data_IF_608095162947
#
_entry.id   IF_608095162947
#
_cell.length_a   1.000
_cell.length_b   1.000
_cell.length_c   1.000
_cell.angle_alpha   90.00
_cell.angle_beta   90.00
_cell.angle_gamma   90.00
#
_symmetry.space_group_name_H-M   'P 1'
#
loop_
_entity.id
_entity.type
_entity.pdbx_description
1 polymer ?
#
# COMPACT_ATOMS: atom_id res chain seq x y z
N UNK A 1 14.30 36.73 -62.81
CA UNK A 1 14.20 36.04 -61.27
C UNK A 1 12.99 35.49 -60.88
N UNK A 2 13.26 34.57 -60.82
CA UNK A 2 11.75 33.63 -59.58
C UNK A 2 11.71 34.13 -58.58
N UNK A 3 10.90 34.17 -57.80
CA UNK A 3 10.70 35.11 -56.54
C UNK A 3 10.69 34.11 -55.53
N UNK A 4 11.37 33.91 -54.78
CA UNK A 4 12.06 33.68 -53.51
C UNK A 4 10.52 32.35 -52.88
N UNK A 5 9.62 33.06 -52.78
CA UNK A 5 8.19 32.02 -53.05
C UNK A 5 8.22 31.12 -54.10
N UNK A 6 8.39 31.31 -54.98
CA UNK A 6 7.99 30.07 -56.16
C UNK A 6 9.08 28.84 -55.71
N UNK A 7 10.27 29.03 -55.54
CA UNK A 7 11.61 28.12 -55.67
C UNK A 7 10.85 27.21 -54.00
N UNK A 8 10.00 28.40 -52.57
CA UNK A 8 9.49 27.21 -51.96
C UNK A 8 8.59 26.33 -51.99
N UNK A 9 7.70 27.03 -53.01
CA UNK A 9 6.43 26.06 -53.45
C UNK A 9 6.57 24.69 -54.09
N UNK A 10 8.13 25.13 -55.05
CA UNK A 10 8.72 23.82 -55.80
C UNK A 10 9.25 23.18 -54.51
N UNK A 11 9.94 23.34 -54.00
CA UNK A 11 10.33 22.46 -52.34
C UNK A 11 9.53 22.50 -51.82
N UNK A 12 8.28 22.52 -51.11
CA UNK A 12 7.13 22.00 -50.58
C UNK A 12 6.42 20.45 -51.56
N UNK A 13 6.56 20.74 -53.04
CA UNK A 13 5.79 20.25 -53.72
C UNK A 13 6.59 19.12 -54.48
N UNK A 14 7.95 19.08 -54.29
CA UNK A 14 9.48 18.34 -54.41
C UNK A 14 9.26 17.16 -53.46
N UNK A 15 9.11 17.70 -51.42
CA UNK A 15 9.36 16.95 -50.48
C UNK A 15 8.26 16.43 -50.04
N UNK A 16 6.96 17.01 -50.69
CA UNK A 16 5.50 15.91 -49.91
C UNK A 16 5.30 14.44 -49.32
N UNK A 17 6.06 13.65 -50.77
CA UNK A 17 5.81 12.24 -50.32
C UNK A 17 7.24 11.79 -49.01
N UNK A 18 8.43 12.50 -49.24
CA UNK A 18 9.03 12.97 -47.83
C UNK A 18 8.50 13.43 -46.38
N UNK A 19 7.70 14.89 -46.65
CA UNK A 19 6.88 14.92 -45.28
C UNK A 19 6.33 13.92 -45.14
N UNK A 20 5.31 13.27 -45.68
CA UNK A 20 4.32 12.18 -45.27
C UNK A 20 5.00 11.47 -44.87
N UNK A 21 6.32 10.77 -45.53
CA UNK A 21 6.96 9.19 -45.02
C UNK A 21 7.60 9.63 -43.25
N UNK A 22 8.13 10.80 -42.92
CA UNK A 22 8.72 11.49 -42.11
C UNK A 22 7.71 11.51 -41.06
N UNK A 23 6.49 12.02 -41.05
CA UNK A 23 5.20 12.51 -40.59
C UNK A 23 5.01 10.78 -39.95
N UNK A 24 4.84 9.95 -41.29
CA UNK A 24 3.98 8.80 -40.99
C UNK A 24 4.93 7.89 -39.75
N UNK A 25 6.23 7.87 -40.20
CA UNK A 25 7.43 7.03 -39.47
C UNK A 25 7.15 7.58 -37.78
N UNK A 26 7.53 8.54 -37.82
CA UNK A 26 7.59 9.42 -36.49
C UNK A 26 6.51 8.94 -35.76
N UNK A 27 5.40 9.77 -36.49
CA UNK A 27 3.77 9.09 -35.57
C UNK A 27 4.07 7.70 -35.44
N UNK A 28 4.15 6.63 -35.94
CA UNK A 28 4.11 5.00 -35.25
C UNK A 28 5.71 5.16 -34.54
N UNK A 29 6.40 6.10 -34.11
CA UNK A 29 7.72 5.60 -33.16
C UNK A 29 6.98 6.02 -31.74
N UNK A 30 6.26 7.44 -32.11
CA UNK A 30 5.61 8.21 -30.81
C UNK A 30 4.94 7.11 -30.14
N UNK A 31 3.81 6.67 -31.36
CA UNK A 31 2.67 5.74 -30.71
C UNK A 31 3.56 3.91 -30.26
N UNK A 32 4.48 3.93 -30.84
CA UNK A 32 5.17 2.56 -29.81
C UNK A 32 5.29 2.72 -28.85
N UNK A 33 6.57 4.43 -28.53
CA UNK A 33 6.48 4.79 -27.17
C UNK A 33 5.57 4.70 -25.95
N UNK A 34 4.90 5.62 -26.13
CA UNK A 34 3.45 5.14 -25.53
C UNK A 34 2.56 4.35 -25.22
N UNK A 35 2.49 3.36 -26.34
CA UNK A 35 1.76 1.39 -26.08
C UNK A 35 3.01 1.11 -25.47
N UNK A 36 4.42 0.89 -25.49
CA UNK A 36 5.35 0.58 -24.80
C UNK A 36 5.27 0.96 -23.06
N UNK A 37 4.77 2.17 -23.05
CA UNK A 37 4.65 2.33 -21.42
C UNK A 37 3.29 1.92 -20.94
N UNK A 38 2.61 2.24 -21.52
CA UNK A 38 1.35 1.19 -21.56
C UNK A 38 1.07 -0.32 -21.14
N UNK A 39 1.91 -0.93 -21.90
CA UNK A 39 2.34 -2.20 -21.57
C UNK A 39 3.06 -2.50 -20.24
N UNK A 40 3.86 -1.82 -19.74
CA UNK A 40 4.94 -1.59 -18.36
C UNK A 40 3.62 -1.33 -17.00
N UNK A 41 2.62 -0.17 -17.73
CA UNK A 41 2.25 0.25 -16.43
C UNK A 41 1.17 -0.98 -16.32
N UNK A 42 0.24 -1.79 -17.18
CA UNK A 42 -0.96 -2.52 -17.11
C UNK A 42 -0.02 -4.16 -16.83
N UNK A 43 1.34 -4.51 -17.04
CA UNK A 43 2.24 -5.56 -16.48
C UNK A 43 2.33 -5.16 -14.40
N UNK A 44 2.72 -4.51 -14.31
CA UNK A 44 2.77 -3.23 -12.96
C UNK A 44 1.79 -3.45 -12.37
N UNK A 45 0.67 -3.23 -12.53
CA UNK A 45 -1.29 -3.57 -12.20
C UNK A 45 -1.19 -4.63 -11.89
N UNK A 46 -1.37 -5.63 -12.85
CA UNK A 46 -1.20 -7.42 -13.07
C UNK A 46 -0.70 -7.71 -11.56
N UNK A 47 1.05 -7.61 -11.87
CA UNK A 47 2.01 -8.11 -11.00
C UNK A 47 1.44 -7.51 -9.72
N UNK A 48 1.00 -6.29 -8.87
CA UNK A 48 0.59 -6.17 -7.65
C UNK A 48 -0.86 -6.52 -7.43
N UNK A 49 -1.87 -7.04 -8.15
CA UNK A 49 -2.78 -7.51 -7.86
C UNK A 49 -2.23 -9.25 -7.84
N UNK A 50 -1.96 -9.99 -8.38
CA UNK A 50 -1.37 -11.03 -8.23
C UNK A 50 -0.09 -11.53 -6.98
N UNK A 51 0.47 -10.33 -7.08
CA UNK A 51 1.16 -10.24 -5.57
C UNK A 51 0.46 -10.44 -4.37
N UNK A 52 -0.87 -9.39 -4.59
CA UNK A 52 -1.73 -9.83 -3.20
C UNK A 52 -2.33 -10.84 -3.31
N UNK A 53 -2.92 -11.17 -3.90
CA UNK A 53 -3.98 -12.72 -3.72
C UNK A 53 -3.11 -13.86 -3.57
N UNK A 54 -1.56 -13.84 -4.05
CA UNK A 54 -0.38 -14.95 -3.59
C UNK A 54 0.08 -14.66 -2.34
N UNK A 55 -0.01 -13.74 -1.78
CA UNK A 55 0.87 -13.25 -0.59
C UNK A 55 0.28 -12.67 0.46
N UNK A 56 -0.83 -12.07 0.39
CA UNK A 56 -1.78 -11.60 1.56
C UNK A 56 -2.61 -12.46 1.59
N UNK A 57 -2.45 -12.37 3.20
CA UNK A 57 -3.78 -12.60 4.06
C UNK A 57 -3.95 -11.62 5.12
N UNK A 58 -4.57 -10.91 5.11
CA UNK A 58 -4.96 -9.96 6.16
C UNK A 58 -5.86 -10.14 7.74
N UNK A 59 -6.25 -11.63 7.64
CA UNK A 59 -6.55 -11.97 8.91
C UNK A 59 -5.67 -13.38 9.42
N UNK A 60 -4.83 -13.32 8.77
CA UNK A 60 -3.85 -14.29 9.31
C UNK A 60 -2.49 -14.03 8.57
N UNK A 61 -1.57 -12.84 9.01
CA UNK A 61 -0.76 -12.47 7.95
C UNK A 61 0.85 -12.44 9.28
N UNK A 62 0.36 -12.28 10.46
CA UNK A 62 0.98 -12.32 11.48
C UNK A 62 1.39 -11.27 12.32
N UNK A 63 0.93 -10.11 11.62
CA UNK A 63 1.50 -8.44 11.86
C UNK A 63 0.13 -7.98 12.64
N UNK A 64 -0.11 -6.76 13.25
CA UNK A 64 -0.73 -6.46 13.49
C UNK A 64 -0.80 -4.70 13.32
N UNK A 65 -2.08 -3.76 12.36
CA UNK A 65 -1.93 -2.83 11.81
C UNK A 65 -1.79 -1.83 12.43
N UNK A 66 -2.41 -1.68 13.88
CA UNK A 66 -2.02 -0.93 14.76
C UNK A 66 -1.23 -1.28 16.64
N UNK A 67 -0.67 -0.98 16.91
CA UNK A 67 -0.68 -1.45 18.56
C UNK A 67 0.05 -0.46 19.25
N UNK A 68 -0.27 -0.71 20.59
CA UNK A 68 0.46 0.56 21.52
C UNK A 68 -0.08 -0.13 22.96
N UNK A 69 1.53 -0.64 23.47
CA UNK A 69 1.56 -1.06 24.75
C UNK A 69 2.20 0.19 26.13
N UNK A 70 1.39 0.25 27.45
CA UNK A 70 1.37 1.19 27.76
C UNK A 70 1.67 0.72 29.72
N UNK A 71 2.30 1.04 30.16
CA UNK A 71 2.42 0.92 32.03
C UNK A 71 1.32 1.77 32.22
N UNK A 72 0.58 1.81 32.95
CA UNK A 72 -0.61 2.56 33.84
C UNK A 72 -0.24 2.20 34.84
N UNK A 73 -0.36 3.34 35.69
CA UNK A 73 -0.54 2.76 37.08
C UNK A 73 -2.13 3.93 37.62
N UNK A 74 -2.71 3.74 38.55
CA UNK A 74 -4.36 4.17 38.91
C UNK A 74 -5.24 3.52 38.27
N UNK A 75 -6.65 4.71 38.57
CA UNK A 75 -7.88 4.03 38.21
C UNK A 75 -8.10 4.06 36.82
N UNK A 76 -8.37 2.60 35.51
CA UNK A 76 -8.60 2.77 34.56
C UNK A 76 -10.02 3.23 34.34
N UNK A 77 -10.09 3.93 33.54
CA UNK A 77 -11.40 4.40 33.14
C UNK A 77 -11.56 4.43 31.87
N UNK A 78 -12.06 3.52 30.90
CA UNK A 78 -12.32 3.78 29.62
C UNK A 78 -13.98 3.93 28.99
N UNK A 79 -14.05 5.32 28.18
CA UNK A 79 -15.23 5.14 27.73
C UNK A 79 -16.07 4.17 27.50
N UNK A 80 -17.57 4.44 26.84
CA UNK A 80 -18.35 3.16 26.46
C UNK A 80 -17.66 2.93 24.77
N UNK A 81 -17.31 4.03 24.14
CA UNK A 81 -17.56 4.18 22.79
C UNK A 81 -15.97 3.82 22.39
N UNK A 82 -14.72 3.63 23.41
CA UNK A 82 -13.54 3.35 23.41
C UNK A 82 -12.82 2.73 21.92
N UNK A 83 -13.45 1.29 22.25
CA UNK A 83 -12.88 0.72 20.91
C UNK A 83 -13.34 1.00 19.65
N UNK A 84 -14.55 2.01 19.10
CA UNK A 84 -15.26 2.18 18.40
C UNK A 84 -14.88 3.19 17.90
N UNK A 85 -14.37 4.01 18.67
CA UNK A 85 -13.54 5.59 18.68
C UNK A 85 -11.50 5.26 18.36
N UNK A 86 -11.39 4.26 19.00
CA UNK A 86 -9.81 3.96 18.23
C UNK A 86 -10.21 3.05 16.90
N UNK A 87 -10.94 2.25 16.72
CA UNK A 87 -10.69 1.89 15.27
C UNK A 87 -10.87 2.72 14.13
N UNK A 88 -12.01 4.24 14.53
CA UNK A 88 -12.53 4.73 13.18
C UNK A 88 -11.24 5.76 13.26
N UNK A 89 -10.29 6.33 14.46
CA UNK A 89 -9.50 6.87 14.18
C UNK A 89 -8.42 6.45 13.31
N UNK A 90 -7.67 5.01 13.76
CA UNK A 90 -7.21 5.10 13.17
C UNK A 90 -7.08 4.44 11.65
N UNK A 91 -8.51 3.88 11.31
CA UNK A 91 -8.94 3.92 10.24
C UNK A 91 -8.57 5.18 9.41
N UNK A 92 -9.17 6.53 9.60
CA UNK A 92 -9.15 7.67 9.11
C UNK A 92 -7.37 8.15 9.12
N UNK A 93 -6.82 7.49 9.87
CA UNK A 93 -5.19 8.11 10.13
C UNK A 93 -4.43 7.82 9.14
N UNK A 94 -4.69 5.73 8.86
CA UNK A 94 -4.55 5.10 7.74
C UNK A 94 -4.57 5.81 6.54
N UNK A 95 -6.03 5.98 6.42
CA UNK A 95 -6.74 6.47 4.96
C UNK A 95 -5.95 8.01 4.41
N UNK A 96 -5.48 9.15 5.18
CA UNK A 96 -4.75 9.84 5.01
C UNK A 96 -3.54 9.69 4.96
N UNK A 97 -2.74 8.64 5.38
CA UNK A 97 -1.46 8.51 5.32
C UNK A 97 -1.22 7.65 3.71
N UNK A 98 -2.00 6.85 3.48
CA UNK A 98 -2.18 6.21 2.17
C UNK A 98 -3.56 6.23 1.60
N UNK A 99 -3.51 7.77 0.87
CA UNK A 99 -4.57 7.98 0.12
C UNK A 99 -5.30 6.71 -0.75
N UNK A 100 -6.45 6.17 -0.96
CA UNK A 100 -7.15 5.41 -1.71
C UNK A 100 -7.00 3.87 -1.24
N UNK A 101 -6.03 3.89 0.05
CA UNK A 101 -6.53 2.27 1.09
C UNK A 101 -7.60 2.26 1.78
N UNK A 102 -8.49 1.25 1.19
CA UNK A 102 -9.76 1.20 1.90
C UNK A 102 -9.80 -0.12 2.98
N UNK A 103 -9.89 0.09 4.42
CA UNK A 103 -10.36 -0.42 5.39
C UNK A 103 -11.39 -1.19 4.99
N UNK A 104 -11.88 -2.70 4.62
CA UNK A 104 -12.97 -3.22 4.74
C UNK A 104 -13.50 -4.00 6.00
N UNK A 105 -12.51 -4.05 6.70
CA UNK A 105 -13.20 -5.02 8.42
C UNK A 105 -12.18 -4.55 9.54
N UNK A 106 -12.33 -4.74 10.42
CA UNK A 106 -10.94 -4.47 11.66
C UNK A 106 -11.66 -5.76 13.02
N UNK A 107 -10.93 -5.94 13.24
CA UNK A 107 -10.81 -6.61 14.37
C UNK A 107 -9.94 -5.00 15.68
N UNK A 108 -10.70 -5.40 16.64
CA UNK A 108 -10.24 -4.01 17.59
C UNK A 108 -10.30 -4.92 18.96
N UNK A 109 -8.98 -5.32 19.60
CA UNK A 109 -8.93 -5.61 20.80
C UNK A 109 -8.25 -4.74 21.59
N UNK A 110 -8.43 -4.89 23.09
CA UNK A 110 -8.04 -4.85 24.10
C UNK A 110 -7.41 -5.02 25.56
N UNK A 111 -6.64 -5.07 26.07
CA UNK A 111 -5.92 -6.32 27.19
C UNK A 111 -5.40 -5.34 28.35
N UNK A 112 -5.17 -6.00 29.39
CA UNK A 112 -4.94 -5.46 30.73
C UNK A 112 -4.11 -7.15 31.05
N UNK A 113 -3.21 -6.86 32.05
CA UNK A 113 -2.27 -7.75 32.80
C UNK A 113 -3.15 -7.74 34.04
N UNK A 114 -3.06 -8.56 34.18
CA UNK A 114 -3.83 -9.90 35.60
C UNK A 114 -2.91 -10.53 35.94
N UNK A 115 -2.74 -10.46 37.54
CA UNK A 115 -1.70 -11.26 38.66
C UNK A 115 -2.66 -12.07 39.12
N UNK A 116 -2.04 -13.85 39.35
CA UNK A 116 -2.20 -14.71 40.26
C UNK A 116 -1.74 -15.00 41.44
N UNK A 117 -1.67 -14.79 42.06
CA UNK A 117 -0.85 -14.78 43.38
C UNK A 117 -0.73 -16.66 44.32
N UNK A 118 0.72 -17.59 43.65
CA UNK A 118 0.35 -18.66 43.85
C UNK A 118 2.02 -18.89 44.57
N UNK A 119 1.84 -19.17 45.89
CA UNK A 119 2.73 -19.38 47.23
C UNK A 119 3.58 -20.52 47.28
N UNK A 120 2.92 -21.76 46.29
CA UNK A 120 3.74 -22.75 46.49
C UNK A 120 4.99 -22.47 44.92
N UNK A 121 5.09 -21.39 43.90
CA UNK A 121 6.88 -21.01 43.50
C UNK A 121 7.74 -20.36 44.28
N UNK A 122 8.42 -20.98 44.53
CA UNK A 122 9.94 -20.20 45.13
C UNK A 122 10.31 -18.80 44.60
N UNK A 123 10.63 -17.89 45.13
CA UNK A 123 11.26 -16.48 44.88
C UNK A 123 10.06 -15.18 44.55
N UNK A 124 9.81 -15.93 42.89
CA UNK A 124 8.57 -15.08 42.17
C UNK A 124 7.37 -15.47 42.31
N UNK A 125 6.43 -15.68 43.51
CA UNK A 125 5.13 -16.20 43.48
C UNK A 125 3.76 -15.71 42.54
N UNK A 126 4.60 -14.61 41.77
CA UNK A 126 3.08 -14.04 40.72
C UNK A 126 3.44 -14.52 39.34
N UNK A 127 2.12 -15.10 38.80
CA UNK A 127 1.91 -15.29 37.37
C UNK A 127 0.77 -14.40 37.06
N UNK A 128 1.49 -13.83 35.93
CA UNK A 128 1.00 -12.99 35.10
C UNK A 128 -0.14 -13.78 33.75
N UNK A 129 -1.12 -12.94 34.11
CA UNK A 129 -1.79 -14.11 32.78
C UNK A 129 -2.93 -12.57 32.24
N UNK A 130 -3.47 -12.47 31.08
CA UNK A 130 -4.07 -11.73 30.44
C UNK A 130 -5.63 -11.85 30.32
N UNK A 131 -6.21 -10.26 30.67
CA UNK A 131 -7.73 -10.30 30.58
C UNK A 131 -7.63 -9.09 29.31
N UNK A 132 -8.48 -10.02 28.57
CA UNK A 132 -8.21 -9.33 26.73
C UNK A 132 -10.05 -8.95 26.54
N UNK A 133 -10.69 -8.00 25.80
CA UNK A 133 -11.70 -7.56 25.28
C UNK A 133 -11.23 -7.07 23.48
N UNK A 134 -12.65 -7.33 23.00
CA UNK A 134 -12.74 -7.06 21.22
C UNK A 134 -13.90 -6.22 21.38
N UNK A 135 -14.03 -5.62 20.10
CA UNK A 135 -15.64 -4.94 19.85
C UNK A 135 -16.48 -5.74 19.65
N UNK A 136 -17.77 -5.30 19.39
CA UNK A 136 -18.90 -5.93 19.59
C UNK A 136 -19.16 -6.78 18.20
N UNK A 137 -18.57 -6.79 17.42
CA UNK A 137 -18.74 -7.36 16.08
C UNK A 137 -17.86 -8.87 16.42
N UNK A 138 -16.89 -8.41 16.77
CA UNK A 138 -15.46 -9.41 17.29
C UNK A 138 -15.86 -10.46 17.78
N UNK A 139 -16.75 -9.88 19.06
CA UNK A 139 -17.35 -10.66 20.35
C UNK A 139 -18.31 -11.60 20.05
N UNK A 140 -19.29 -10.96 18.97
CA UNK A 140 -20.09 -12.23 18.45
C UNK A 140 -19.65 -13.69 17.85
N UNK A 141 -18.09 -13.43 17.43
CA UNK A 141 -17.58 -14.73 16.61
C UNK A 141 -17.17 -15.47 18.02
N UNK A 142 -16.52 -14.54 18.97
CA UNK A 142 -16.14 -15.58 20.31
C UNK A 142 -16.91 -16.26 21.08
N UNK A 143 -18.21 -15.63 20.75
CA UNK A 143 -19.63 -16.46 21.07
C UNK A 143 -19.96 -17.89 20.27
N UNK A 144 -19.00 -18.12 19.11
CA UNK A 144 -19.53 -19.22 18.21
C UNK A 144 -18.68 -20.47 18.84
N UNK A 145 -17.24 -19.97 18.74
CA UNK A 145 -16.25 -20.60 19.34
C UNK A 145 -16.21 -21.22 20.95
N UNK A 146 -17.43 -21.13 21.60
CA UNK A 146 -18.04 -21.91 23.02
C UNK A 146 -17.69 -23.41 22.67
N UNK A 147 -17.10 -24.01 23.63
CA UNK A 147 -16.75 -25.29 23.38
C UNK A 147 -17.34 -26.12 24.63
N UNK A 148 -17.41 -25.16 25.77
CA UNK A 148 -18.09 -25.47 27.10
C UNK A 148 -18.75 -23.97 27.61
N UNK A 149 -19.80 -24.20 28.47
CA UNK A 149 -20.10 -23.25 29.31
C UNK A 149 -21.04 -22.38 28.79
N UNK A 150 -20.93 -20.88 29.03
CA UNK A 150 -21.61 -19.95 28.38
C UNK A 150 -20.81 -18.45 28.25
N UNK A 151 -21.26 -17.84 27.88
CA UNK A 151 -21.39 -16.11 27.78
C UNK A 151 -21.25 -15.50 28.61
N UNK A 152 -20.13 -14.59 29.58
CA UNK A 152 -20.09 -13.51 30.88
C UNK A 152 -21.45 -13.02 31.11
N UNK A 153 -21.86 -12.91 31.84
CA UNK A 153 -23.10 -11.96 32.21
C UNK A 153 -23.45 -10.55 33.12
N UNK A 154 -21.75 -10.37 33.98
CA UNK A 154 -21.37 -9.95 35.04
C UNK A 154 -20.26 -9.62 34.96
N UNK A 155 -19.27 -8.37 35.83
CA UNK A 155 -17.87 -8.19 35.63
C UNK A 155 -17.37 -9.63 36.81
N UNK A 156 -17.56 -9.90 37.32
CA UNK A 156 -16.89 -11.51 38.00
C UNK A 156 -16.87 -12.85 37.07
N UNK A 157 -17.09 -12.79 35.91
CA UNK A 157 -17.20 -14.19 34.78
C UNK A 157 -16.65 -13.53 33.65
N UNK A 158 -15.26 -14.81 33.61
CA UNK A 158 -14.80 -14.92 32.20
C UNK A 158 -14.94 -15.93 31.20
N UNK A 159 -14.66 -15.78 30.02
CA UNK A 159 -14.16 -17.11 28.84
C UNK A 159 -12.62 -17.29 29.24
N UNK A 160 -12.33 -18.51 29.25
CA UNK A 160 -11.07 -19.23 28.80
C UNK A 160 -10.62 -19.04 27.67
N UNK A 161 -9.59 -18.76 27.31
CA UNK A 161 -9.29 -18.97 26.11
C UNK A 161 -8.17 -20.76 26.09
N UNK A 162 -8.90 -21.77 25.74
CA UNK A 162 -8.20 -22.58 25.86
C UNK A 162 -6.69 -22.87 25.25
N UNK A 163 -5.74 -22.78 26.05
CA UNK A 163 -4.46 -23.58 25.39
C UNK A 163 -3.49 -24.76 25.32
N UNK A 164 -2.65 -25.01 25.22
CA UNK A 164 -2.48 -25.98 25.65
C UNK A 164 -0.96 -26.76 26.82
N UNK A 165 -0.55 -25.31 27.45
CA UNK A 165 0.26 -25.38 28.31
C UNK A 165 -0.83 -25.19 29.77
N UNK A 166 -2.28 -25.16 30.06
CA UNK A 166 -2.81 -25.13 30.78
C UNK A 166 -3.94 -25.76 31.11
N UNK A 167 -4.67 -26.54 32.32
CA UNK A 167 -5.97 -27.01 31.92
C UNK A 167 -6.66 -26.10 33.36
N UNK A 168 -7.88 -25.07 32.72
CA UNK A 168 -8.80 -24.42 33.87
C UNK A 168 -10.24 -25.13 33.06
N UNK A 169 -10.93 -25.59 34.62
CA UNK A 169 -12.09 -26.35 34.57
C UNK A 169 -13.17 -25.30 34.38
N UNK A 170 -13.93 -25.89 33.83
CA UNK A 170 -15.74 -24.85 34.07
C UNK A 170 -16.45 -24.77 35.57
N UNK A 171 -16.13 -23.59 35.67
CA UNK A 171 -16.66 -23.08 37.09
C UNK A 171 -16.02 -22.96 38.30
N UNK A 172 -14.75 -22.73 37.83
CA UNK A 172 -13.42 -22.71 38.99
C UNK A 172 -13.33 -21.52 38.95
N UNK A 173 -12.97 -21.09 40.42
CA UNK A 173 -13.23 -19.96 40.50
C UNK A 173 -11.11 -19.40 41.05
N UNK A 174 -11.25 -17.95 40.38
CA UNK A 174 -9.65 -17.31 40.67
C UNK A 174 -9.79 -15.93 41.31
N UNK A 175 -8.48 -15.77 42.04
CA UNK A 175 -8.42 -15.07 42.70
C UNK A 175 -7.25 -14.18 41.94
N UNK A 176 -7.37 -13.27 41.37
CA UNK A 176 -6.87 -12.23 40.32
C UNK A 176 -6.33 -10.56 41.10
N UNK A 177 -5.33 -10.07 40.79
CA UNK A 177 -4.53 -8.87 41.40
C UNK A 177 -4.30 -8.32 40.24
N UNK A 178 -4.45 -7.07 40.61
CA UNK A 178 -4.46 -5.84 39.33
C UNK A 178 -2.90 -5.13 39.86
N UNK A 179 -2.51 -5.40 40.91
CA UNK A 179 -1.02 -5.26 41.14
C UNK A 179 0.30 -6.33 41.77
N UNK A 180 1.34 -6.55 41.34
CA UNK A 180 1.78 -7.17 42.46
C UNK A 180 2.27 -7.03 43.71
N UNK A 181 0.86 -6.39 44.78
CA UNK A 181 1.39 -6.19 45.61
C UNK A 181 0.52 -7.17 46.85
N UNK A 182 1.25 -7.87 48.23
CA UNK A 182 0.61 -8.74 48.73
C UNK A 182 -0.57 -7.86 49.86
N UNK A 183 -0.91 -6.84 49.78
CA UNK A 183 -1.47 -5.81 50.74
C UNK A 183 -3.09 -5.89 49.64
N UNK A 184 -2.90 -5.64 48.77
CA UNK A 184 -3.82 -5.32 47.30
C UNK A 184 -4.76 -6.33 47.46
N UNK A 185 -6.43 -5.87 47.23
CA UNK A 185 -7.22 -6.76 47.69
C UNK A 185 -8.11 -7.45 46.09
N UNK A 186 -7.71 -8.92 46.14
CA UNK A 186 -8.19 -9.51 45.17
C UNK A 186 -9.48 -9.56 44.66
N UNK A 187 -9.56 -9.78 43.20
CA UNK A 187 -11.14 -9.55 42.29
C UNK A 187 -11.89 -11.17 42.55
N UNK A 188 -12.32 -11.34 42.65
CA UNK A 188 -12.68 -13.13 42.35
C UNK A 188 -13.35 -13.03 40.83
N UNK A 189 -13.06 -14.32 40.53
CA UNK A 189 -13.78 -14.68 38.94
C UNK A 189 -14.26 -15.81 39.03
N UNK A 190 -14.75 -16.12 38.02
CA UNK A 190 -15.59 -17.39 37.68
C UNK A 190 -15.44 -18.09 36.41
N UNK A 191 -14.56 -18.99 35.90
CA UNK A 191 -14.59 -19.42 34.58
C UNK A 191 -15.85 -19.76 34.06
N UNK A 192 -16.54 -19.05 33.07
CA UNK A 192 -18.24 -19.54 33.09
C UNK A 192 -18.08 -19.99 31.69
N UNK A 193 -17.08 -20.15 30.72
CA UNK A 193 -17.20 -21.13 29.38
C UNK A 193 -15.72 -20.74 29.03
N UNK A 194 -15.54 -22.03 28.29
CA UNK A 194 -14.17 -22.14 27.50
C UNK A 194 -14.03 -22.25 26.01
N UNK A 195 -13.85 -21.54 25.15
CA UNK A 195 -13.51 -20.78 23.90
C UNK A 195 -12.06 -21.99 23.75
N UNK A 196 -12.14 -22.27 21.86
CA UNK A 196 -11.43 -23.07 21.65
C UNK A 196 -11.44 -22.58 20.09
N UNK A 197 -10.69 -22.93 18.61
CA UNK A 197 -10.82 -22.50 17.45
C UNK A 197 -11.18 -20.69 16.92
N UNK A 198 -10.26 -19.80 17.75
CA UNK A 198 -10.76 -18.71 17.48
C UNK A 198 -10.38 -18.33 15.76
N UNK A 199 -8.92 -18.83 15.55
CA UNK A 199 -8.41 -18.35 14.24
C UNK A 199 -9.61 -18.92 13.03
N UNK A 200 -9.68 -19.78 12.90
CA UNK A 200 -11.03 -20.55 12.37
C UNK A 200 -11.57 -19.58 11.75
N UNK A 201 -12.61 -19.10 12.98
CA UNK A 201 -13.78 -18.84 13.35
C UNK A 201 -13.51 -16.95 12.79
N UNK A 202 -12.37 -16.68 13.05
CA UNK A 202 -12.40 -15.14 12.99
C UNK A 202 -12.16 -14.88 11.40
N UNK A 203 -11.42 -15.90 10.95
CA UNK A 203 -10.94 -16.23 9.11
C UNK A 203 -12.34 -16.28 8.68
N UNK A 204 -13.20 -17.19 8.60
CA UNK A 204 -14.67 -17.61 8.58
C UNK A 204 -15.24 -16.59 8.47
N UNK A 205 -15.09 -15.25 9.27
CA UNK A 205 -15.88 -14.15 9.41
C UNK A 205 -15.41 -13.36 8.99
N UNK A 206 -14.17 -13.36 8.01
CA UNK A 206 -13.63 -12.01 7.42
C UNK A 206 -12.81 -10.72 8.34
N UNK A 207 -12.42 -11.36 9.50
CA UNK A 207 -12.03 -11.05 10.58
C UNK A 207 -10.29 -11.40 10.90
N UNK A 208 -9.59 -10.68 11.61
CA UNK A 208 -8.54 -11.02 11.76
C UNK A 208 -8.28 -11.50 13.37
N UNK A 209 -7.68 -13.04 13.02
CA UNK A 209 -7.12 -14.15 14.59
C UNK A 209 -5.90 -13.06 14.78
N UNK A 210 -4.71 -12.57 14.48
CA UNK A 210 -3.52 -12.22 14.74
C UNK A 210 -3.87 -11.73 15.92
N UNK A 211 -4.77 -11.03 16.27
CA UNK A 211 -5.22 -10.51 17.46
C UNK A 211 -4.79 -10.85 19.07
N UNK A 212 -4.98 -12.45 18.74
CA UNK A 212 -4.73 -13.53 19.50
C UNK A 212 -3.56 -13.69 19.51
N UNK A 213 -2.39 -13.69 18.29
CA UNK A 213 -1.60 -14.47 18.65
C UNK A 213 -0.19 -13.38 18.68
N UNK A 214 -0.73 -12.01 19.42
CA UNK A 214 -0.14 -10.86 19.64
C UNK A 214 0.70 -11.72 21.31
N UNK A 215 2.32 -10.68 20.78
CA UNK A 215 3.11 -10.84 22.30
C UNK A 215 3.78 -9.53 22.15
N UNK A 216 4.16 -9.21 23.90
CA UNK A 216 4.38 -7.88 24.31
C UNK A 216 6.28 -7.68 24.13
N UNK A 217 6.80 -8.63 23.57
CA UNK A 217 8.10 -8.82 23.16
C UNK A 217 9.33 -7.76 22.93
N UNK A 218 9.14 -6.56 23.57
CA UNK A 218 9.99 -5.20 22.89
C UNK A 218 9.65 -4.34 24.29
N UNK A 219 8.95 -4.70 25.77
CA UNK A 219 9.25 -3.74 26.98
C UNK A 219 10.00 -4.61 27.90
N UNK A 220 11.57 -4.06 27.67
CA UNK A 220 12.39 -4.71 28.26
C UNK A 220 12.55 -4.75 30.11
N UNK A 221 11.08 -4.45 30.52
CA UNK A 221 10.89 -4.84 31.87
C UNK A 221 9.82 -6.15 32.50
N UNK A 222 9.41 -6.91 31.66
CA UNK A 222 8.42 -7.54 31.73
C UNK A 222 8.42 -8.41 30.38
N UNK A 223 9.24 -9.70 30.27
CA UNK A 223 9.04 -10.81 29.45
C UNK A 223 7.74 -11.04 29.82
N UNK A 224 6.42 -11.00 29.47
CA UNK A 224 5.23 -10.99 29.59
C UNK A 224 4.71 -11.72 28.19
N UNK A 225 4.73 -13.08 28.74
CA UNK A 225 4.40 -14.29 28.78
C UNK A 225 2.93 -14.86 29.47
N UNK A 226 1.98 -14.31 29.19
CA UNK A 226 0.38 -14.80 29.75
C UNK A 226 0.61 -15.80 29.46
N UNK A 227 0.21 -16.57 30.69
CA UNK A 227 0.28 -17.95 31.11
C UNK A 227 -1.10 -18.49 30.74
N UNK A 228 -2.15 -17.55 30.91
CA UNK A 228 -3.58 -17.44 30.32
C UNK A 228 -3.95 -16.38 29.61
N UNK A 229 -5.08 -16.82 28.81
CA UNK A 229 -5.79 -15.66 28.12
C UNK A 229 -7.05 -15.93 28.54
N UNK A 230 -7.92 -14.71 28.96
CA UNK A 230 -9.44 -14.31 29.69
C UNK A 230 -10.32 -13.03 29.04
N UNK A 231 -11.11 -14.10 28.33
CA UNK A 231 -11.86 -13.02 27.05
C UNK A 231 -13.52 -12.89 28.28
N UNK A 232 -13.72 -10.82 27.85
CA UNK A 232 -14.90 -10.94 28.29
C UNK A 232 -15.28 -9.80 27.23
N UNK A 233 -16.42 -9.13 27.38
CA UNK A 233 -17.11 -8.34 26.44
C UNK A 233 -16.81 -6.67 26.94
N UNK A 234 -16.76 -5.83 26.23
CA UNK A 234 -16.27 -4.48 26.47
C UNK A 234 -16.90 -3.49 27.78
N UNK A 235 -18.21 -4.02 27.60
CA UNK A 235 -19.17 -3.08 28.91
C UNK A 235 -18.45 -3.69 29.86
N UNK A 236 -18.25 -5.51 30.28
CA UNK A 236 -18.00 -5.91 31.57
C UNK A 236 -16.57 -5.59 32.18
N UNK A 237 -15.66 -6.03 30.56
CA UNK A 237 -14.31 -5.52 30.96
C UNK A 237 -14.09 -4.00 31.35
N UNK A 238 -14.99 -3.17 30.54
CA UNK A 238 -14.85 -1.87 31.47
C UNK A 238 -15.01 -1.96 32.88
N UNK A 239 -16.55 -2.59 33.35
CA UNK A 239 -16.37 -2.40 34.72
C UNK A 239 -15.57 -3.20 35.90
N UNK A 240 -15.13 -4.06 35.11
CA UNK A 240 -13.45 -4.98 35.03
C UNK A 240 -12.15 -3.63 35.65
N UNK A 241 -12.50 -3.23 34.82
CA UNK A 241 -11.21 -2.80 35.04
C UNK A 241 -10.87 -1.31 36.36
N UNK A 242 -12.05 -0.79 36.06
CA UNK A 242 -12.88 0.41 37.03
C UNK A 242 -12.85 -0.44 38.63
N UNK A 243 -13.22 -1.28 38.61
CA UNK A 243 -13.64 -2.14 40.04
C UNK A 243 -11.92 -2.39 40.40
N UNK A 244 -10.97 -2.61 39.95
CA UNK A 244 -9.51 -2.96 40.43
C UNK A 244 -8.86 -1.38 40.83
N UNK A 245 -9.55 -0.30 41.11
CA UNK A 245 -9.58 0.30 42.14
C UNK A 245 -8.21 0.95 41.57
N UNK A 246 -6.85 0.28 42.24
CA UNK A 246 -5.43 0.99 41.48
C UNK A 246 -5.46 -0.30 40.52
N UNK A 247 -4.80 -0.06 39.63
CA UNK A 247 -3.90 -0.69 38.31
C UNK A 247 -2.60 -0.54 38.50
N UNK A 248 -1.46 -1.49 38.63
CA UNK A 248 -0.43 -1.53 37.89
C UNK A 248 -0.13 -2.03 37.37
N UNK A 249 0.43 -2.07 35.60
CA UNK A 249 0.73 -3.26 34.89
C UNK A 249 0.48 -2.57 33.34
N UNK A 250 0.05 -3.84 32.25
CA UNK A 250 0.55 -3.36 30.93
C UNK A 250 -1.04 -3.08 30.49
N UNK A 251 -1.22 -1.92 29.88
CA UNK A 251 -2.45 -2.05 28.85
C UNK A 251 -2.43 -1.93 27.35
N UNK A 252 -2.92 -2.65 26.61
CA UNK A 252 -2.19 -2.82 25.37
C UNK A 252 -4.14 -2.74 24.24
N UNK A 253 -3.63 -1.59 23.43
CA UNK A 253 -4.35 -1.63 22.26
C UNK A 253 -3.96 -2.02 21.18
N UNK A 254 -4.47 -3.11 20.45
CA UNK A 254 -4.60 -3.30 19.00
C UNK A 254 -6.18 -3.26 18.12
N UNK A 255 -5.74 -2.80 16.74
CA UNK A 255 -6.33 -2.57 15.95
C UNK A 255 -5.90 -3.49 14.66
N UNK A 256 -6.38 -4.06 14.26
CA UNK A 256 -5.60 -5.02 12.82
C UNK A 256 -7.10 -4.59 12.14
N UNK A 257 -6.47 -4.52 10.49
CA UNK A 257 -7.76 -4.09 9.46
C UNK A 257 -7.30 -5.25 8.56
N UNK A 258 -8.45 -5.38 7.89
CA UNK A 258 -8.30 -6.12 6.57
C UNK A 258 -8.21 -4.96 5.46
N UNK A 259 -7.51 -4.63 4.23
CA UNK A 259 -7.41 -3.70 3.37
C UNK A 259 -7.91 -4.41 2.12
N UNK A 260 -8.80 -3.30 1.46
CA UNK A 260 -8.84 -2.95 -0.06
C UNK A 260 -7.91 -2.03 -0.36
N UNK A 261 -7.09 -2.78 -1.88
CA UNK A 261 -5.93 -2.02 -1.96
C UNK A 261 -6.21 -1.45 -3.89
N UNK A 262 -7.44 -2.86 -4.25
CA UNK A 262 -8.11 -2.22 -5.55
C UNK A 262 -7.31 -0.96 -6.31
N UNK A 263 -7.77 -0.17 -5.19
CA UNK A 263 -7.17 1.81 -6.03
C UNK A 263 -6.56 2.03 -6.04
N UNK A 264 -5.14 1.21 -5.47
CA UNK A 264 -3.51 1.99 -5.07
C UNK A 264 -3.01 2.50 -5.99
N UNK A 265 -2.73 3.98 -6.25
CA UNK A 265 -1.38 4.23 -7.39
C UNK A 265 -0.21 3.39 -7.14
N UNK A 266 0.11 2.87 -7.58
CA UNK A 266 1.45 2.12 -7.77
C UNK A 266 2.57 2.98 -8.12
N UNK A 267 2.53 4.21 -9.03
CA UNK A 267 3.34 5.11 -9.19
C UNK A 267 3.79 5.81 -7.86
N UNK A 268 2.36 6.12 -7.05
CA UNK A 268 3.27 6.91 -5.81
C UNK A 268 4.02 5.55 -4.57
N UNK A 269 3.67 4.20 -5.28
CA UNK A 269 4.17 3.31 -4.09
C UNK A 269 5.42 4.03 -2.90
N UNK A 270 6.64 4.63 -4.08
CA UNK A 270 7.57 5.36 -2.82
C UNK A 270 7.32 6.16 -2.08
N UNK A 271 6.52 7.16 -2.61
CA UNK A 271 5.79 7.88 -1.90
C UNK A 271 5.00 7.52 -0.36
N UNK A 272 4.18 6.55 -1.05
CA UNK A 272 3.72 6.28 0.31
C UNK A 272 4.33 5.72 1.51
N UNK A 273 5.57 4.37 0.99
CA UNK A 273 6.99 4.67 1.67
C UNK A 273 7.38 5.35 2.49
N UNK A 274 7.62 6.40 2.30
CA UNK A 274 7.67 7.59 2.50
C UNK A 274 6.94 8.51 3.69
N UNK A 275 6.12 8.26 3.61
CA UNK A 275 5.25 8.95 4.17
C UNK A 275 5.28 7.96 5.63
N UNK A 276 5.53 6.92 5.73
CA UNK A 276 5.94 5.74 7.06
C UNK A 276 6.53 6.34 7.97
N UNK A 277 6.71 6.70 9.15
CA UNK A 277 8.03 7.48 10.14
C UNK A 277 9.03 5.97 10.16
N UNK A 278 9.83 6.82 10.34
CA UNK A 278 11.35 6.10 9.76
C UNK A 278 11.61 4.61 11.32
N UNK A 279 10.88 5.00 12.66
CA UNK A 279 10.52 4.18 13.05
C UNK A 279 8.84 4.11 13.36
N UNK A 280 8.04 3.15 13.21
CA UNK A 280 6.97 3.11 13.12
C UNK A 280 6.02 3.74 14.59
N UNK A 281 6.69 4.84 15.40
CA UNK A 281 6.38 4.95 16.34
C UNK A 281 5.73 6.65 15.83
N UNK A 282 4.78 6.77 16.39
CA UNK A 282 4.30 8.14 16.66
C UNK A 282 4.56 8.57 17.64
N UNK A 283 4.96 9.74 17.99
CA UNK A 283 5.85 9.93 18.78
C UNK A 283 4.84 10.74 20.54
N UNK A 284 3.57 10.29 20.08
CA UNK A 284 2.28 10.67 21.05
C UNK A 284 1.18 10.53 20.42
N UNK A 285 0.24 9.51 20.08
CA UNK A 285 -0.92 9.75 19.36
C UNK A 285 -2.04 10.65 19.74
N UNK A 286 -2.90 11.38 19.40
CA UNK A 286 -3.69 12.21 20.23
C UNK A 286 -4.70 11.49 20.96
N UNK A 287 -5.34 10.35 20.84
CA UNK A 287 -5.17 9.43 21.05
C UNK A 287 -5.06 8.56 22.16
N UNK A 288 -3.92 8.00 22.53
CA UNK A 288 -3.19 7.48 23.04
C UNK A 288 -1.63 8.07 23.38
N UNK A 289 -1.86 8.37 24.72
CA UNK A 289 -1.05 9.00 25.45
C UNK A 289 0.68 8.33 25.63
N UNK A 290 0.80 7.53 24.72
CA UNK A 290 2.05 6.49 24.47
C UNK A 290 2.48 6.30 22.77
N UNK A 291 3.22 5.36 22.73
CA UNK A 291 4.19 5.07 21.56
C UNK A 291 3.36 4.02 20.45
N UNK A 292 2.76 4.39 19.62
CA UNK A 292 2.19 3.62 18.52
C UNK A 292 2.83 3.35 17.16
N UNK A 293 2.73 2.02 17.13
CA UNK A 293 3.21 1.67 16.04
C UNK A 293 1.64 1.68 14.99
N UNK A 294 2.33 1.98 13.61
CA UNK A 294 1.03 2.16 12.80
C UNK A 294 1.43 1.51 11.50
N UNK A 295 0.36 0.68 10.83
CA UNK A 295 0.37 -0.26 9.83
C UNK A 295 1.95 -0.78 9.51
N UNK A 296 2.40 -1.48 10.40
CA UNK A 296 3.88 -2.69 10.00
C UNK A 296 3.39 -3.39 8.72
N UNK A 297 2.50 -3.95 8.86
CA UNK A 297 1.74 -4.52 8.02
C UNK A 297 1.90 -3.91 6.24
N UNK A 298 1.00 -2.77 6.06
CA UNK A 298 1.44 -2.30 4.72
C UNK A 298 2.68 -1.93 4.49
N UNK A 299 3.30 -1.66 5.24
CA UNK A 299 4.49 -1.36 4.87
C UNK A 299 5.34 -2.35 4.72
N UNK A 300 5.90 -3.36 5.21
CA UNK A 300 6.37 -4.53 4.69
C UNK A 300 5.73 -5.13 3.66
N UNK A 301 4.36 -5.02 3.22
CA UNK A 301 3.91 -5.63 1.83
C UNK A 301 4.37 -4.41 0.92
N UNK A 302 4.09 -3.20 1.07
CA UNK A 302 4.84 -2.08 -0.12
C UNK A 302 6.47 -2.71 -0.29
N UNK A 303 7.08 -2.75 0.83
CA UNK A 303 8.69 -2.82 0.34
C UNK A 303 8.69 -4.47 -0.26
N UNK A 304 8.43 -5.25 -0.10
CA UNK A 304 8.46 -6.54 -0.60
C UNK A 304 7.98 -6.59 -2.12
N UNK A 305 6.81 -5.66 -2.07
CA UNK A 305 6.26 -5.71 -4.00
C UNK A 305 7.51 -4.49 -4.64
N UNK A 306 8.37 -3.69 -3.23
CA UNK A 306 8.88 -2.24 -4.30
C UNK A 306 9.91 -3.67 -4.76
N UNK A 307 10.67 -4.38 -4.05
CA UNK A 307 11.76 -5.22 -4.04
C UNK A 307 11.67 -6.11 -5.49
N UNK A 308 10.21 -6.98 -5.76
CA UNK A 308 10.06 -7.43 -6.80
C UNK A 308 9.36 -6.80 -7.66
N UNK A 309 9.29 -5.66 -7.93
CA UNK A 309 8.99 -4.94 -8.95
C UNK A 309 10.16 -4.32 -9.48
N UNK A 310 11.25 -4.02 -9.09
CA UNK A 310 12.21 -4.07 -9.22
C UNK A 310 13.12 -4.96 -10.30
N UNK A 311 13.03 -6.33 -9.89
CA UNK A 311 13.21 -7.29 -10.41
C UNK A 311 12.32 -7.83 -11.43
N UNK A 312 11.18 -7.57 -11.72
CA UNK A 312 10.45 -7.83 -12.60
C UNK A 312 10.51 -6.43 -13.68
N UNK A 313 11.09 -5.14 -13.46
CA UNK A 313 11.31 -4.65 -14.34
C UNK A 313 12.55 -4.63 -14.73
N UNK A 314 13.71 -5.05 -14.18
CA UNK A 314 14.77 -5.60 -14.79
C UNK A 314 14.60 -6.73 -16.03
N UNK A 315 13.76 -7.52 -15.85
CA UNK A 315 13.66 -8.41 -16.31
C UNK A 315 13.00 -8.06 -18.02
N UNK A 316 11.72 -7.07 -17.38
CA UNK A 316 11.26 -6.82 -18.64
C UNK A 316 12.19 -6.22 -19.65
N UNK A 317 12.58 -5.21 -18.81
CA UNK A 317 13.83 -4.25 -19.80
C UNK A 317 14.62 -5.14 -20.53
N UNK A 318 15.14 -5.95 -19.95
CA UNK A 318 16.64 -7.18 -20.45
C UNK A 318 15.58 -7.74 -22.08
N UNK A 319 14.52 -8.53 -21.68
CA UNK A 319 13.88 -8.98 -22.91
C UNK A 319 13.09 -8.06 -23.70
N UNK A 320 12.91 -6.64 -23.69
CA UNK A 320 12.37 -6.21 -24.48
C UNK A 320 13.92 -4.78 -24.95
N UNK A 321 14.94 -4.84 -24.73
CA UNK A 321 16.58 -4.60 -25.21
C UNK A 321 16.26 -4.51 -26.63
N UNK A 322 16.51 -5.67 -27.71
CA UNK A 322 16.46 -5.00 -29.08
C UNK A 322 15.51 -4.46 -29.66
N UNK A 323 14.05 -4.34 -28.88
CA UNK A 323 12.79 -3.85 -29.16
C UNK A 323 13.61 -2.16 -29.44
N UNK A 324 13.73 -1.40 -28.15
CA UNK A 324 14.29 -0.05 -27.91
C UNK A 324 15.51 0.04 -29.02
N UNK A 325 16.71 -0.99 -29.00
CA UNK A 325 17.46 -0.98 -30.28
C UNK A 325 16.72 -0.40 -31.52
N UNK A 326 16.08 -1.55 -32.01
CA UNK A 326 15.12 -1.41 -33.96
C UNK A 326 14.98 -0.14 -33.04
N UNK A 327 14.12 0.27 -32.21
CA UNK A 327 13.31 1.47 -32.75
C UNK A 327 13.94 2.77 -32.81
N UNK A 328 15.32 2.96 -31.81
CA UNK A 328 16.28 4.14 -31.60
C UNK A 328 17.05 3.83 -33.46
N UNK A 329 16.91 2.76 -34.31
CA UNK A 329 17.72 2.79 -35.18
C UNK A 329 16.19 3.07 -36.31
N UNK A 330 15.20 2.75 -36.08
CA UNK A 330 14.21 3.28 -37.01
C UNK A 330 13.52 4.83 -37.05
N UNK A 331 13.63 5.44 -35.91
CA UNK A 331 14.46 6.93 -35.53
C UNK A 331 15.45 7.60 -36.61
N UNK A 332 16.68 6.95 -36.72
CA UNK A 332 17.75 7.40 -37.22
C UNK A 332 17.05 7.30 -39.01
N UNK A 333 16.34 6.28 -39.24
CA UNK A 333 15.96 5.82 -41.00
C UNK A 333 15.32 6.82 -41.01
N UNK A 334 14.23 7.02 -40.21
CA UNK A 334 13.06 8.06 -40.63
C UNK A 334 13.60 9.66 -40.24
N UNK A 335 14.37 9.89 -39.74
CA UNK A 335 15.02 11.15 -40.14
C UNK A 335 15.96 11.48 -41.44
N UNK A 336 16.58 10.64 -41.58
CA UNK A 336 17.27 10.19 -42.98
C UNK A 336 17.10 10.25 -44.27
N UNK A 337 14.87 10.33 -44.20
CA UNK A 337 14.22 9.87 -45.08
C UNK A 337 14.46 11.27 -46.19
N UNK A 338 14.75 11.17 -47.60
CA UNK A 338 14.97 11.90 -48.65
C UNK A 338 16.00 13.47 -48.16
N UNK A 339 17.24 12.80 -47.86
CA UNK A 339 18.49 13.89 -47.27
C UNK A 339 18.92 13.74 -48.52
N UNK A 340 19.39 13.20 -49.31
CA UNK A 340 19.82 13.04 -50.90
C UNK A 340 18.91 13.88 -51.41
N UNK A 341 17.76 13.86 -51.39
CA UNK A 341 17.21 14.99 -52.70
C UNK A 341 16.81 16.04 -51.66
N UNK A 342 16.93 16.39 -50.45
CA UNK A 342 17.31 17.84 -49.71
C UNK A 342 18.47 18.23 -49.92
N UNK A 343 19.71 17.59 -49.53
CA UNK A 343 20.77 18.12 -50.05
C UNK A 343 20.92 18.72 -52.10
N UNK A 344 20.52 17.88 -52.49
CA UNK A 344 20.45 18.67 -54.03
C UNK A 344 19.72 19.57 -54.00
N UNK A 345 18.66 19.34 -53.38
CA UNK A 345 17.48 20.50 -53.42
C UNK A 345 18.27 22.15 -52.84
N UNK A 346 18.84 22.09 -52.21
CA UNK A 346 19.68 22.79 -51.30
C UNK A 346 20.88 23.48 -52.22
N UNK A 347 21.51 22.40 -52.60
CA UNK A 347 22.92 22.78 -53.96
C UNK A 347 22.45 23.81 -54.65
N UNK A 348 20.98 23.36 -55.29
CA UNK A 348 20.41 24.59 -56.28
C UNK A 348 20.26 25.71 -55.82
N UNK A 349 19.54 25.84 -54.52
CA UNK A 349 18.96 27.19 -53.84
C UNK A 349 20.29 27.48 -53.75
N UNK A 350 21.32 27.35 -53.24
CA UNK A 350 22.71 27.79 -53.07
C UNK A 350 23.57 28.90 -54.37
N UNK A 351 23.34 28.14 -56.08
CA UNK A 351 23.80 28.56 -56.87
C UNK A 351 22.63 29.55 -57.39
N UNK A 352 21.06 29.38 -57.20
CA UNK A 352 20.34 30.68 -56.86
C UNK A 352 20.55 31.94 -56.25
N UNK A 353 21.75 31.84 -55.44
CA UNK A 353 22.42 32.99 -54.49
C UNK A 353 21.61 33.38 -53.22
N UNK A 354 20.79 32.25 -52.70
CA UNK A 354 20.27 31.80 -51.31
C UNK A 354 21.24 31.98 -50.37
N UNK A 355 21.18 32.72 -49.17
CA UNK A 355 22.09 32.32 -47.94
C UNK A 355 21.99 31.52 -47.43
N UNK A 356 23.43 30.91 -47.10
CA UNK A 356 23.15 29.82 -46.11
C UNK A 356 22.63 29.63 -45.24
N UNK A 357 22.90 30.44 -44.39
CA UNK A 357 21.97 31.08 -43.17
C UNK A 357 20.77 30.86 -43.02
N UNK A 358 19.87 31.67 -43.79
CA UNK A 358 18.37 31.51 -44.18
C UNK A 358 18.00 30.07 -45.06
N UNK A 359 18.51 29.25 -45.78
CA UNK A 359 18.68 27.56 -45.42
C UNK A 359 18.69 26.66 -44.45
N UNK A 360 19.62 27.12 -43.55
CA UNK A 360 19.84 26.18 -41.78
C UNK A 360 18.49 26.86 -41.27
N UNK A 361 17.97 28.49 -41.07
CA UNK A 361 16.51 28.55 -41.06
C UNK A 361 15.65 28.12 -40.66
N UNK A 362 15.55 27.33 -42.70
CA UNK A 362 14.53 26.85 -43.26
C UNK A 362 14.61 25.65 -42.46
N UNK A 363 15.45 24.80 -42.88
CA UNK A 363 15.70 23.23 -42.15
C UNK A 363 15.44 22.82 -40.82
N UNK A 364 15.50 23.89 -39.61
CA UNK A 364 15.21 23.81 -38.47
C UNK A 364 13.90 23.97 -38.14
N UNK A 365 13.12 25.03 -38.82
CA UNK A 365 11.87 25.00 -39.06
C UNK A 365 10.72 24.05 -39.73
N UNK A 366 11.29 23.93 -40.80
CA UNK A 366 10.51 22.41 -41.37
C UNK A 366 10.74 20.83 -40.48
N UNK A 367 11.90 21.12 -39.61
CA UNK A 367 12.25 19.79 -39.24
C UNK A 367 11.54 19.49 -37.49
N UNK A 368 11.26 21.30 -36.93
CA UNK A 368 10.37 21.52 -35.70
C UNK A 368 8.87 21.23 -36.68
N UNK A 369 8.62 21.86 -37.33
CA UNK A 369 7.18 21.17 -37.61
C UNK A 369 6.82 19.89 -37.75
N UNK A 370 7.82 19.03 -38.73
CA UNK A 370 7.76 17.45 -38.56
C UNK A 370 7.82 17.14 -37.57
N UNK A 371 9.10 17.25 -36.58
CA UNK A 371 8.93 16.83 -35.43
C UNK A 371 7.38 16.85 -34.14
N UNK A 372 7.22 18.16 -34.78
CA UNK A 372 6.15 18.32 -33.58
C UNK A 372 4.73 17.90 -33.87
N UNK A 373 4.54 17.62 -35.32
CA UNK A 373 3.36 16.93 -36.05
C UNK A 373 3.49 15.47 -35.88
N UNK A 374 4.22 14.88 -35.80
CA UNK A 374 4.52 13.68 -35.79
C UNK A 374 4.65 13.38 -34.33
N UNK A 375 4.77 13.90 -33.00
CA UNK A 375 5.05 13.82 -31.58
C UNK A 375 3.55 14.18 -31.10
N UNK A 376 3.07 15.00 -31.59
CA UNK A 376 1.45 15.07 -31.21
C UNK A 376 0.06 13.89 -31.44
N UNK A 377 0.47 13.74 -33.45
CA UNK A 377 -0.04 12.54 -33.91
C UNK A 377 0.10 11.35 -33.35
N UNK A 378 1.12 10.86 -33.28
CA UNK A 378 1.81 9.49 -32.58
C UNK A 378 1.73 9.43 -31.17
N UNK A 379 1.56 10.66 -30.50
CA UNK A 379 1.24 10.50 -28.53
C UNK A 379 -0.57 10.30 -28.66
N UNK A 380 -1.08 10.90 -29.56
CA UNK A 380 -2.55 11.59 -29.20
C UNK A 380 -3.20 9.72 -29.72
N UNK A 381 -2.38 9.22 -31.00
CA UNK A 381 -2.90 7.98 -31.27
C UNK A 381 -2.44 6.67 -30.44
N UNK A 382 -1.66 6.77 -29.83
CA UNK A 382 -1.26 6.31 -28.84
C UNK A 382 -2.21 6.43 -27.18
N UNK A 383 -2.54 7.27 -26.86
CA UNK A 383 -3.36 7.37 -25.58
C UNK A 383 -4.73 6.98 -26.38
N UNK A 384 -4.86 7.42 -27.41
CA UNK A 384 -6.64 6.71 -27.64
C UNK A 384 -6.58 5.36 -28.22
N UNK A 385 -5.35 4.53 -28.56
CA UNK A 385 -5.24 2.99 -28.27
C UNK A 385 -4.78 2.07 -26.74
N UNK A 386 -4.31 2.77 -25.85
CA UNK A 386 -3.97 2.93 -24.72
C UNK A 386 -4.96 2.83 -24.03
N UNK A 387 -6.30 3.94 -24.38
CA UNK A 387 -7.78 4.42 -23.62
C UNK A 387 -8.71 2.90 -24.27
N UNK A 388 -8.69 2.60 -25.64
CA UNK A 388 -9.69 0.81 -26.03
C UNK A 388 -8.76 -0.03 -25.68
N UNK A 389 -7.58 -0.30 -25.13
CA UNK A 389 -6.73 -1.31 -24.26
C UNK A 389 -7.10 -1.37 -22.37
N UNK A 390 -7.66 -0.53 -22.23
CA UNK A 390 -7.97 -0.06 -20.70
C UNK A 390 -9.13 -0.96 -20.62
N UNK A 391 -10.01 -0.81 -21.81
CA UNK A 391 -11.41 -1.43 -21.34
C UNK A 391 -11.60 -3.10 -21.24
N UNK A 392 -10.29 -3.94 -21.40
CA UNK A 392 -10.40 -5.06 -20.93
C UNK A 392 -9.60 -4.90 -19.15
N UNK A 393 -9.37 -4.16 -18.64
CA UNK A 393 -9.34 -4.36 -16.99
C UNK A 393 -10.12 -4.09 -16.86
N UNK A 394 -10.71 -5.19 -15.71
CA UNK A 394 -12.51 -5.32 -14.83
C UNK A 394 -12.39 -4.62 -14.11
N UNK A 395 -13.45 -3.63 -13.70
CA UNK A 395 -14.14 -3.14 -12.60
C UNK A 395 -13.65 -1.50 -12.85
N UNK A 396 -12.32 -1.06 -13.24
CA UNK A 396 -11.81 -0.04 -13.17
C UNK A 396 -10.92 0.65 -14.05
N UNK A 397 -11.78 0.63 -15.97
CA UNK A 397 -10.86 1.00 -16.74
C UNK A 397 -10.88 2.50 -16.90
N UNK A 398 -11.71 3.70 -16.34
CA UNK A 398 -11.31 4.67 -16.36
C UNK A 398 -10.21 5.52 -15.05
N UNK A 399 -10.46 4.89 -13.44
CA UNK A 399 -9.32 5.11 -12.73
C UNK A 399 -7.65 5.01 -13.28
N UNK A 400 -8.37 3.51 -13.90
CA UNK A 400 -6.55 3.29 -14.64
C UNK A 400 -6.28 3.64 -15.27
N UNK A 401 -6.75 4.24 -16.60
CA UNK A 401 -6.28 5.21 -17.48
C UNK A 401 -6.03 6.61 -17.21
N UNK A 402 -6.37 6.97 -16.19
CA UNK A 402 -5.83 8.39 -15.40
C UNK A 402 -5.13 8.19 -14.77
N UNK A 403 -4.91 7.20 -14.28
CA UNK A 403 -3.42 6.32 -13.60
C UNK A 403 -2.13 6.15 -14.65
N UNK A 404 -2.17 5.80 -15.34
CA UNK A 404 -1.55 5.86 -16.72
C UNK A 404 -1.00 7.40 -17.40
N UNK A 405 -1.91 8.18 -17.36
CA UNK A 405 -1.96 9.43 -17.27
C UNK A 405 -0.75 10.36 -16.95
N UNK A 406 -0.76 9.72 -15.93
CA UNK A 406 -0.01 10.58 -14.51
C UNK A 406 1.15 9.61 -13.93
N UNK A 407 1.52 8.81 -15.02
CA UNK A 407 2.70 7.57 -14.88
C UNK A 407 4.22 8.60 -15.33
N UNK A 408 5.09 8.25 -14.24
CA UNK A 408 6.04 9.50 -13.95
C UNK A 408 6.89 8.73 -15.56
N UNK A 409 7.21 7.31 -15.64
CA UNK A 409 7.48 7.16 -16.71
C UNK A 409 7.52 7.45 -18.46
N UNK A 410 5.43 8.01 -18.47
CA UNK A 410 5.93 8.15 -19.50
C UNK A 410 5.96 9.64 -20.00
N UNK A 411 5.99 10.70 -18.87
CA UNK A 411 6.72 11.83 -19.21
C UNK A 411 7.99 11.92 -19.33
N UNK A 412 8.77 11.16 -18.60
CA UNK A 412 10.12 11.21 -18.60
C UNK A 412 10.17 10.17 -19.61
N UNK A 413 9.68 9.54 -20.42
CA UNK A 413 9.96 8.61 -21.99
C UNK A 413 9.60 9.88 -23.30
N UNK A 414 9.10 10.29 -22.60
CA UNK A 414 8.19 11.08 -24.35
C UNK A 414 9.57 12.19 -24.30
N UNK A 415 9.52 13.02 -22.90
CA UNK A 415 10.36 14.49 -22.72
C UNK A 415 11.89 13.75 -23.52
N UNK A 416 12.35 13.05 -23.02
CA UNK A 416 13.88 12.46 -23.46
C UNK A 416 13.61 11.83 -24.93
N UNK A 417 12.89 11.29 -25.33
CA UNK A 417 12.74 10.72 -26.95
C UNK A 417 12.34 12.42 -27.39
N UNK A 418 11.72 13.40 -27.10
CA UNK A 418 11.15 14.45 -27.95
C UNK A 418 12.57 15.22 -28.30
N UNK A 419 13.40 15.71 -26.60
CA UNK A 419 14.56 16.17 -26.91
C UNK A 419 15.55 15.45 -27.60
N UNK A 420 15.21 14.05 -28.06
CA UNK A 420 16.35 13.15 -28.30
C UNK A 420 16.47 13.17 -30.21
N UNK A 421 14.97 13.61 -30.30
CA UNK A 421 14.21 13.72 -31.52
C UNK A 421 14.67 14.93 -31.95
N UNK A 422 14.41 16.31 -31.39
CA UNK A 422 14.83 17.69 -31.76
C UNK A 422 16.51 17.67 -31.96
N UNK A 423 16.92 17.10 -31.17
CA UNK A 423 18.74 16.90 -31.13
C UNK A 423 19.31 16.54 -32.61
N UNK A 424 18.69 15.55 -33.08
CA UNK A 424 19.22 14.59 -33.90
C UNK A 424 18.51 15.19 -35.24
N UNK A 425 17.72 16.38 -35.08
CA UNK A 425 17.18 17.51 -36.04
C UNK A 425 17.89 18.68 -36.45
N UNK A 426 18.41 18.73 -35.72
CA UNK A 426 19.86 20.13 -35.43
C UNK A 426 21.46 19.77 -36.10
N UNK A 427 21.38 18.21 -36.13
CA UNK A 427 22.38 17.63 -37.10
C UNK A 427 22.14 17.66 -38.70
#
# INVERSE_FOLDING_TARGET
MMAKGELFSIYLKTGKKRLLLTIVSGGLIFLTIVSLVMIVYTHRFQSFQRFQEEHVNWSDDGFISVSSNQIKSGLLDFGSDYLTNLTTDFSTLTTSLIPRVRVVNSTTAMSVQINEFNSSIPGEPWLTHELMTVDDVAFTVVGSCLVAGRLPRNSSELLWVKNNETTISLNEMRLYYSITELNSDPLNYTIVGIVDNLDAAFIEAGLSADVFHWSFDNLAFYNYHGINRFLTNYSLFNTVTHEMGTFYGVVTHLVDFTYDLTDLKLNALIKYLQLFPKSNDLAISPFLNSLVELCPDLKDLFVKFSDFWVEETIKILSINSPLFLIVGLLSVVALNIGSKDLSNAFRKMKLYGISFTLIQRFIFLENLLLTSVSAIGGVCLGFFIGFLSTRHVQAEHLPFFRGFLTEPLLFITLITFIGAFFALSIY
#
